data_IF_775179565476
#
_entry.id   IF_775179565476
#
_cell.length_a   1.000
_cell.length_b   1.000
_cell.length_c   1.000
_cell.angle_alpha   90.00
_cell.angle_beta   90.00
_cell.angle_gamma   90.00
#
_symmetry.space_group_name_H-M   'P 1'
#
loop_
_entity.id
_entity.type
_entity.pdbx_description
1 polymer ?
#
# COMPACT_ATOMS: atom_id res chain seq x y z
N UNK A 1 17.62 12.58 5.91
CA UNK A 1 18.52 12.73 4.24
C UNK A 1 17.92 14.02 3.27
N UNK A 2 18.62 13.87 2.27
CA UNK A 2 18.05 14.72 1.09
C UNK A 2 17.96 13.53 -0.32
N UNK A 3 16.54 13.87 -0.46
CA UNK A 3 16.06 13.16 -1.43
C UNK A 3 15.94 13.89 -2.97
N UNK A 4 16.45 15.10 -3.00
CA UNK A 4 16.28 16.49 -4.40
C UNK A 4 16.87 15.59 -5.21
N UNK A 5 17.89 14.83 -5.22
CA UNK A 5 18.57 14.04 -6.75
C UNK A 5 17.73 13.56 -7.32
N UNK A 6 16.70 12.58 -6.34
CA UNK A 6 15.39 12.12 -7.01
C UNK A 6 14.63 12.87 -7.27
N UNK A 7 14.19 13.74 -6.41
CA UNK A 7 12.64 14.71 -7.19
C UNK A 7 13.20 15.71 -7.81
N UNK A 8 14.18 16.14 -8.36
CA UNK A 8 14.87 16.74 -9.21
C UNK A 8 15.32 16.17 -10.82
N UNK A 9 15.32 14.78 -10.57
CA UNK A 9 16.05 14.20 -11.98
C UNK A 9 15.43 15.05 -12.73
N UNK A 10 16.34 14.37 -13.89
CA UNK A 10 16.12 14.50 -15.19
C UNK A 10 16.67 13.03 -16.13
N UNK A 11 16.80 11.94 -15.54
CA UNK A 11 17.22 10.81 -15.73
C UNK A 11 16.00 10.58 -16.27
N UNK A 12 16.15 9.60 -17.80
CA UNK A 12 14.93 9.68 -18.72
C UNK A 12 15.14 8.14 -18.90
N UNK A 13 14.09 7.35 -17.82
CA UNK A 13 13.55 5.90 -18.09
C UNK A 13 13.36 6.02 -19.53
N UNK A 14 14.08 4.34 -20.10
CA UNK A 14 13.84 3.76 -21.16
C UNK A 14 12.30 3.49 -21.42
N UNK A 15 11.37 3.34 -20.62
CA UNK A 15 10.22 2.75 -20.25
C UNK A 15 9.32 3.97 -20.47
N UNK A 16 7.82 3.99 -20.80
CA UNK A 16 6.95 4.77 -20.48
C UNK A 16 6.15 3.85 -19.50
N UNK A 17 5.26 4.95 -18.07
CA UNK A 17 4.55 4.31 -17.76
C UNK A 17 3.40 4.73 -17.55
N UNK A 18 2.46 3.88 -17.86
CA UNK A 18 0.76 4.00 -17.72
C UNK A 18 0.74 4.48 -15.79
N UNK A 19 -0.44 5.16 -15.84
CA UNK A 19 -0.85 5.92 -14.59
C UNK A 19 -0.91 4.97 -13.15
N UNK A 20 -1.26 3.84 -13.81
CA UNK A 20 -1.44 2.90 -12.17
C UNK A 20 0.25 2.17 -12.42
N UNK A 21 1.47 2.15 -12.98
CA UNK A 21 2.46 1.87 -13.46
C UNK A 21 3.11 2.82 -12.47
N UNK A 22 2.92 4.79 -12.22
CA UNK A 22 2.97 5.47 -12.35
C UNK A 22 2.93 5.71 -10.62
N UNK A 23 1.82 5.46 -10.12
CA UNK A 23 1.29 5.16 -8.53
C UNK A 23 2.02 3.92 -8.64
N UNK A 24 1.99 2.90 -8.76
CA UNK A 24 2.65 1.64 -7.82
C UNK A 24 4.17 2.15 -7.88
N UNK A 25 4.70 2.71 -8.82
CA UNK A 25 6.42 3.37 -8.46
C UNK A 25 6.29 4.21 -7.15
N UNK A 26 5.48 5.05 -6.96
CA UNK A 26 5.56 6.44 -5.85
C UNK A 26 5.63 5.38 -4.59
N UNK A 27 4.54 4.07 -4.54
CA UNK A 27 4.30 4.07 -3.32
C UNK A 27 5.59 2.28 -2.65
N UNK A 28 6.10 2.09 -3.56
CA UNK A 28 7.46 1.10 -4.17
C UNK A 28 8.38 2.05 -3.47
N UNK A 29 8.92 3.23 -4.03
CA UNK A 29 9.88 3.93 -3.56
C UNK A 29 9.70 4.19 -2.30
N UNK A 30 8.62 4.64 -1.49
CA UNK A 30 8.50 5.18 -0.52
C UNK A 30 9.02 3.86 0.80
N UNK A 31 8.81 2.57 0.23
CA UNK A 31 9.08 1.40 0.95
C UNK A 31 10.63 1.38 0.73
N UNK A 32 10.97 1.73 -0.39
CA UNK A 32 12.23 1.55 -0.64
C UNK A 32 13.34 2.31 -0.21
N UNK A 33 13.19 3.65 0.73
CA UNK A 33 13.76 4.78 1.37
C UNK A 33 14.88 4.66 1.87
N UNK A 34 14.64 3.22 3.19
CA UNK A 34 15.89 2.79 3.95
C UNK A 34 17.05 2.13 2.95
N UNK A 35 16.70 1.62 1.92
CA UNK A 35 17.18 0.49 1.06
C UNK A 35 16.98 -0.78 0.86
N UNK A 36 15.89 -1.23 1.67
CA UNK A 36 15.52 -2.81 1.67
C UNK A 36 13.90 -2.38 0.94
N UNK A 37 13.28 -3.77 0.09
CA UNK A 37 11.87 -3.41 -0.17
C UNK A 37 11.38 -5.19 0.49
N UNK A 38 10.62 -4.42 1.60
CA UNK A 38 9.54 -5.75 2.47
C UNK A 38 8.60 -5.97 1.16
N UNK A 39 9.04 -7.37 0.85
CA UNK A 39 7.49 -7.93 0.20
C UNK A 39 6.07 -8.09 0.43
N UNK A 40 6.50 -8.00 2.17
CA UNK A 40 5.17 -8.03 3.05
C UNK A 40 4.28 -6.98 2.57
N UNK A 41 5.13 -5.89 2.36
CA UNK A 41 4.70 -4.19 2.57
C UNK A 41 4.18 -4.32 0.41
N UNK A 42 4.40 -4.43 0.02
CA UNK A 42 4.35 -4.79 -1.46
C UNK A 42 2.36 -5.52 -1.88
N UNK A 43 2.52 -5.86 -0.39
CA UNK A 43 0.77 -6.64 -1.08
C UNK A 43 0.18 -5.47 -0.27
N UNK A 44 0.71 -4.21 0.04
CA UNK A 44 -0.70 -3.55 0.67
C UNK A 44 -0.45 -2.21 -0.54
N UNK A 45 0.33 -2.31 -1.66
CA UNK A 45 0.40 -1.83 -2.77
C UNK A 45 -0.47 -2.35 -3.46
N UNK A 46 -0.72 -3.34 -3.39
CA UNK A 46 -1.56 -4.08 -4.72
C UNK A 46 -2.61 -3.72 -3.99
N UNK A 47 -3.64 -4.03 -2.71
CA UNK A 47 -4.34 -4.08 -2.22
C UNK A 47 -4.83 -2.60 -2.36
N UNK A 48 -4.01 -1.91 -2.18
CA UNK A 48 -4.53 -0.45 -2.44
C UNK A 48 -5.07 0.10 -3.80
N UNK A 49 -4.20 -0.63 -4.77
CA UNK A 49 -4.81 -0.22 -6.30
C UNK A 49 -5.89 -1.07 -6.85
N UNK A 50 -6.11 -2.56 -6.36
CA UNK A 50 -6.82 -3.43 -6.47
C UNK A 50 -8.07 -2.45 -5.66
N UNK A 51 -8.35 -1.67 -4.36
CA UNK A 51 -9.90 -1.08 -4.08
C UNK A 51 -9.89 0.19 -5.33
N UNK A 52 -8.23 0.80 -5.79
CA UNK A 52 -9.24 1.78 -7.04
C UNK A 52 -9.75 1.77 -8.34
N UNK A 53 -10.24 0.21 -8.14
CA UNK A 53 -10.17 -0.22 -9.71
C UNK A 53 -9.55 -0.81 -10.13
N UNK A 54 -7.91 -1.48 -10.03
CA UNK A 54 -7.17 -1.66 -10.99
C UNK A 54 -7.72 -3.68 -10.70
N UNK A 55 -7.52 -3.90 -11.87
CA UNK A 55 -8.01 -5.59 -12.12
C UNK A 55 -6.21 -6.21 -11.53
N UNK A 56 -6.18 -7.67 -10.70
CA UNK A 56 -4.81 -7.81 -10.36
C UNK A 56 -3.88 -8.36 -11.35
N UNK A 57 -4.76 -8.53 -13.00
CA UNK A 57 -3.51 -8.31 -13.84
C UNK A 57 -2.62 -7.16 -14.30
N UNK A 58 -3.29 -6.01 -13.96
CA UNK A 58 -2.45 -4.38 -13.96
C UNK A 58 -1.69 -4.68 -12.65
N UNK A 59 -2.08 -4.96 -12.05
CA UNK A 59 -1.38 -4.80 -10.75
C UNK A 59 0.31 -5.73 -10.56
N UNK A 60 -0.32 -6.67 -10.67
CA UNK A 60 0.80 -7.71 -10.97
C UNK A 60 1.96 -7.14 -12.57
N UNK A 61 1.08 -6.61 -13.71
CA UNK A 61 2.06 -6.00 -14.88
C UNK A 61 2.77 -5.03 -14.36
N UNK A 62 2.02 -3.95 -13.16
CA UNK A 62 3.04 -2.36 -12.52
C UNK A 62 4.33 -3.14 -11.69
N UNK A 63 3.92 -3.88 -11.23
CA UNK A 63 5.13 -4.67 -10.03
C UNK A 63 5.79 -5.13 -10.60
N UNK A 64 6.11 -5.88 -11.69
CA UNK A 64 7.06 -6.71 -12.25
C UNK A 64 7.59 -5.24 -13.41
N UNK A 65 7.16 -4.54 -14.10
CA UNK A 65 7.66 -3.37 -14.87
C UNK A 65 8.53 -2.55 -13.95
N UNK A 66 8.00 -2.17 -12.51
CA UNK A 66 8.60 -1.32 -11.06
C UNK A 66 9.50 -1.69 -10.96
N UNK A 67 9.84 -2.71 -10.63
CA UNK A 67 10.72 -3.69 -9.63
C UNK A 67 12.28 -4.07 -10.77
N UNK A 68 11.87 -4.19 -12.46
CA UNK A 68 12.52 -4.36 -13.19
C UNK A 68 13.01 -3.23 -13.09
N UNK A 69 12.49 -1.92 -13.82
CA UNK A 69 12.87 -0.58 -13.67
C UNK A 69 13.76 0.10 -12.54
N UNK A 70 13.60 0.16 -11.09
CA UNK A 70 14.45 0.22 -10.17
C UNK A 70 15.57 -0.55 -10.09
N UNK A 71 15.72 -1.82 -10.13
CA UNK A 71 16.84 -2.81 -10.57
C UNK A 71 17.94 -2.38 -11.74
N UNK A 72 17.50 -1.52 -12.88
CA UNK A 72 18.20 -1.46 -13.84
C UNK A 72 18.13 0.25 -14.17
N UNK A 73 17.39 0.95 -13.87
CA UNK A 73 17.55 2.25 -14.16
C UNK A 73 17.52 3.27 -12.49
N UNK A 74 17.24 2.55 -11.58
CA UNK A 74 17.40 3.52 -10.51
C UNK A 74 15.95 4.31 -9.91
N UNK A 75 16.12 4.80 -8.74
CA UNK A 75 14.42 5.77 -8.50
C UNK A 75 14.67 6.96 -8.87
N UNK A 76 16.04 7.40 -9.28
CA UNK A 76 15.72 9.00 -10.22
C UNK A 76 15.10 8.83 -11.75
N UNK A 77 15.31 7.63 -12.29
CA UNK A 77 14.64 7.55 -13.52
C UNK A 77 13.25 7.08 -13.72
N UNK A 78 12.78 5.69 -12.33
CA UNK A 78 11.68 5.85 -12.43
C UNK A 78 10.43 6.92 -11.71
N UNK A 79 11.07 7.81 -10.86
CA UNK A 79 10.64 9.26 -10.15
C UNK A 79 10.22 9.84 -11.52
N UNK A 80 11.45 10.12 -12.33
CA UNK A 80 11.19 10.96 -13.27
C UNK A 80 9.96 10.45 -14.34
N UNK A 81 9.85 9.46 -14.65
CA UNK A 81 8.72 9.22 -15.45
C UNK A 81 7.22 8.50 -14.58
N UNK A 82 7.61 8.32 -14.00
CA UNK A 82 6.04 8.51 -12.62
C UNK A 82 5.54 9.72 -13.25
N UNK A 83 6.38 10.96 -12.76
CA UNK A 83 6.23 12.14 -12.49
C UNK A 83 5.77 12.86 -14.20
N UNK A 84 6.41 12.28 -15.19
CA UNK A 84 5.63 12.56 -16.45
C UNK A 84 4.17 12.13 -16.84
N UNK A 85 3.92 11.14 -15.69
CA UNK A 85 2.15 10.63 -15.80
C UNK A 85 1.33 11.37 -15.28
N UNK A 86 1.75 11.84 -13.86
CA UNK A 86 1.08 11.86 -12.53
C UNK A 86 0.64 13.66 -13.02
N UNK A 87 -0.25 13.93 -13.83
CA UNK A 87 -0.46 15.28 -14.41
C UNK A 87 -1.55 16.02 -14.22
N UNK A 88 -2.75 14.55 -14.19
CA UNK A 88 -4.14 15.56 -12.96
C UNK A 88 -4.05 15.14 -11.28
N UNK A 89 -4.81 15.91 -11.17
CA UNK A 89 -5.11 15.90 -9.74
C UNK A 89 -5.13 14.91 -9.02
N UNK A 90 -6.40 13.92 -9.75
CA UNK A 90 -6.86 12.74 -9.07
C UNK A 90 -5.38 12.04 -8.93
N UNK A 91 -4.71 11.44 -9.89
CA UNK A 91 -3.99 10.62 -9.87
C UNK A 91 -2.46 11.26 -9.10
N UNK A 92 -2.44 12.21 -8.95
CA UNK A 92 -1.47 12.62 -8.18
C UNK A 92 -1.83 12.75 -6.25
N UNK A 93 -2.97 12.84 -6.09
CA UNK A 93 -4.10 12.26 -5.22
C UNK A 93 -3.37 11.06 -4.49
N UNK A 94 -3.57 10.26 -5.78
CA UNK A 94 -4.17 8.97 -5.02
C UNK A 94 -2.76 8.04 -5.17
N UNK A 95 -1.19 8.77 -6.26
CA UNK A 95 -0.39 8.76 -5.41
C UNK A 95 0.34 9.32 -4.40
N UNK A 96 -0.15 10.16 -3.55
CA UNK A 96 0.15 10.24 -2.55
C UNK A 96 -0.16 9.59 -1.33
N UNK A 97 -2.17 9.72 -1.46
CA UNK A 97 -2.71 8.65 -0.71
C UNK A 97 -2.08 7.40 -0.33
N UNK A 98 -1.36 6.80 -1.23
CA UNK A 98 -0.68 5.25 -1.51
C UNK A 98 0.82 5.98 -0.61
N UNK A 99 1.46 6.42 -1.00
CA UNK A 99 2.22 6.92 -0.45
C UNK A 99 2.46 7.55 1.13
N UNK A 100 1.62 7.94 1.27
CA UNK A 100 1.33 8.13 2.94
C UNK A 100 1.05 6.79 3.48
N UNK A 101 0.10 5.57 2.70
CA UNK A 101 -0.51 4.54 3.93
C UNK A 101 0.97 3.67 4.33
N UNK A 102 1.52 3.47 2.78
CA UNK A 102 3.23 2.52 2.78
C UNK A 102 4.31 3.28 3.83
N UNK A 103 4.57 4.63 3.84
CA UNK A 103 4.88 4.98 4.94
C UNK A 103 4.46 5.11 6.66
N UNK A 104 3.56 4.28 6.92
CA UNK A 104 2.70 4.09 7.80
C UNK A 104 1.88 2.93 7.91
N UNK A 105 2.75 1.90 7.23
CA UNK A 105 1.97 0.60 7.07
C UNK A 105 2.47 -0.28 8.47
N UNK A 106 3.80 0.26 9.15
CA UNK A 106 4.27 -0.45 10.06
C UNK A 106 4.32 0.12 11.62
N UNK A 107 3.30 0.72 11.84
CA UNK A 107 3.02 1.60 12.46
C UNK A 107 3.82 2.75 12.97
N UNK A 108 5.01 3.16 12.03
CA UNK A 108 6.37 3.48 12.58
C UNK A 108 6.70 4.66 11.54
N UNK A 109 6.73 5.71 11.31
CA UNK A 109 6.72 6.91 10.51
C UNK A 109 8.14 6.84 10.75
N UNK A 110 9.29 6.74 9.81
CA UNK A 110 10.78 6.75 9.89
C UNK A 110 10.98 8.28 9.69
N UNK A 111 11.98 9.01 10.15
CA UNK A 111 12.75 10.29 9.71
C UNK A 111 12.90 10.34 8.46
N UNK A 112 13.12 9.15 7.80
CA UNK A 112 13.79 8.84 6.45
C UNK A 112 12.40 9.02 5.37
N UNK A 113 11.66 8.36 5.91
CA UNK A 113 10.13 8.13 5.31
C UNK A 113 9.47 9.63 5.25
N UNK A 114 9.43 10.29 6.54
CA UNK A 114 8.69 11.24 6.94
C UNK A 114 9.26 12.20 5.64
N UNK A 115 10.92 12.51 5.66
CA UNK A 115 11.51 13.46 4.80
C UNK A 115 11.33 13.02 3.13
N UNK A 116 10.96 11.46 2.95
CA UNK A 116 10.94 11.31 1.55
C UNK A 116 9.59 11.82 1.22
N UNK A 117 8.20 11.59 2.16
CA UNK A 117 6.77 11.77 2.02
C UNK A 117 6.68 13.26 1.63
N UNK A 118 7.21 14.36 2.46
CA UNK A 118 7.43 15.56 2.67
C UNK A 118 8.20 16.15 1.34
N UNK A 119 9.13 15.44 1.01
CA UNK A 119 9.93 16.03 -0.08
C UNK A 119 8.73 15.94 -1.50
N UNK A 120 8.06 14.72 -1.20
CA UNK A 120 7.36 14.39 -2.19
C UNK A 120 5.98 15.16 -2.79
N UNK A 121 5.46 15.47 -1.75
CA UNK A 121 4.08 16.13 -1.19
C UNK A 121 4.65 17.92 -2.01
N UNK A 122 5.31 18.02 -1.85
CA UNK A 122 6.38 19.47 -1.96
C UNK A 122 6.45 19.18 -3.68
N UNK A 123 7.16 18.43 -4.05
CA UNK A 123 7.41 18.30 -5.90
C UNK A 123 6.30 17.77 -6.72
N UNK A 124 4.90 17.04 -5.68
CA UNK A 124 3.52 17.03 -6.61
C UNK A 124 2.86 18.52 -6.21
N UNK A 125 3.29 19.69 -5.51
CA UNK A 125 2.37 20.49 -5.21
C UNK A 125 1.05 19.89 -4.48
N UNK A 126 1.18 18.62 -3.54
CA UNK A 126 0.29 18.53 -2.54
C UNK A 126 0.06 19.78 -1.50
N UNK A 127 -1.14 20.55 -1.00
CA UNK A 127 -0.97 21.57 -0.59
C UNK A 127 -0.98 21.21 1.67
N UNK A 128 0.06 21.67 2.31
CA UNK A 128 0.20 21.52 3.61
C UNK A 128 -1.14 20.82 4.21
N UNK A 129 -2.53 21.49 3.99
CA UNK A 129 -3.73 20.83 4.50
C UNK A 129 -4.15 19.08 3.88
N UNK A 130 -3.84 19.28 2.96
CA UNK A 130 -3.97 18.38 2.42
C UNK A 130 -3.20 17.02 3.01
N UNK A 131 -1.53 17.30 3.06
CA UNK A 131 -1.05 16.60 3.95
C UNK A 131 -1.41 16.16 5.03
N UNK A 132 -1.49 17.38 5.64
CA UNK A 132 -1.94 16.69 7.78
C UNK A 132 -3.34 16.26 7.64
N UNK A 133 -4.13 16.16 6.76
CA UNK A 133 -5.84 15.61 6.84
C UNK A 133 -5.11 14.19 6.58
N UNK A 134 -4.44 14.08 5.36
CA UNK A 134 -3.91 12.53 5.09
C UNK A 134 -3.02 11.54 6.27
N UNK A 135 -2.09 11.95 6.99
CA UNK A 135 -1.31 11.47 8.06
C UNK A 135 -2.69 11.28 9.14
N UNK A 136 -3.00 12.33 9.48
CA UNK A 136 -4.23 12.51 10.08
C UNK A 136 -5.66 11.24 10.36
N UNK A 137 -5.76 11.17 8.57
CA UNK A 137 -6.49 9.85 8.74
C UNK A 137 -5.90 8.30 8.72
N UNK A 138 -4.30 8.41 8.24
CA UNK A 138 -3.44 7.22 8.19
C UNK A 138 -3.53 6.78 9.56
N UNK A 139 -3.25 8.17 10.47
CA UNK A 139 -3.37 7.72 12.22
C UNK A 139 -4.36 7.13 12.93
N UNK A 140 -5.53 7.67 12.19
CA UNK A 140 -6.89 7.22 12.85
C UNK A 140 -6.84 5.64 12.70
N UNK A 141 -6.40 5.10 11.51
CA UNK A 141 -6.58 4.02 11.26
C UNK A 141 -6.06 3.13 11.81
N UNK A 142 -4.78 3.52 11.51
CA UNK A 142 -4.01 2.58 12.25
C UNK A 142 -4.07 2.49 13.73
N UNK A 143 -4.83 3.28 14.80
CA UNK A 143 -5.69 2.84 15.79
C UNK A 143 -6.30 2.28 15.90
N UNK A 144 -7.49 2.15 14.97
CA UNK A 144 -8.27 1.26 14.24
C UNK A 144 -7.89 -0.28 13.95
N UNK A 145 -7.27 -0.84 13.23
CA UNK A 145 -6.43 -2.03 13.37
C UNK A 145 -5.94 -2.47 14.16
N UNK A 146 -5.22 -1.85 15.08
CA UNK A 146 -4.72 -2.17 16.49
C UNK A 146 -5.66 -3.07 17.40
N UNK A 147 -7.22 -2.39 17.38
CA UNK A 147 -8.38 -3.25 17.96
C UNK A 147 -8.71 -4.49 17.33
N UNK A 148 -8.25 -4.73 16.09
CA UNK A 148 -9.19 -5.96 15.60
C UNK A 148 -7.60 -7.14 15.65
N UNK A 149 -6.66 -6.08 15.18
CA UNK A 149 -5.62 -7.39 15.75
C UNK A 149 -5.97 -8.01 17.05
N UNK A 150 -5.93 -7.57 18.50
CA UNK A 150 -6.34 -7.51 19.67
C UNK A 150 -7.20 -9.07 19.82
N UNK A 151 -8.23 -8.68 18.86
CA UNK A 151 -9.53 -9.70 18.26
C UNK A 151 -8.85 -10.80 17.59
N UNK A 152 -7.53 -11.15 17.21
CA UNK A 152 -7.47 -12.19 15.59
C UNK A 152 -7.35 -13.50 16.60
N UNK A 153 -7.08 -13.41 17.65
CA UNK A 153 -7.37 -15.00 18.30
C UNK A 153 -8.80 -15.66 18.83
N UNK A 154 -9.51 -14.40 19.26
CA UNK A 154 -10.84 -14.65 19.09
C UNK A 154 -11.16 -14.93 17.79
N UNK A 155 -10.91 -14.49 16.73
CA UNK A 155 -11.84 -14.66 15.31
C UNK A 155 -11.29 -15.78 14.48
N UNK A 156 -9.71 -16.24 15.01
CA UNK A 156 -9.17 -17.65 14.63
C UNK A 156 -10.05 -19.15 15.22
N UNK A 157 -10.53 -18.54 16.23
CA UNK A 157 -11.44 -19.60 17.33
C UNK A 157 -12.56 -20.24 16.45
N UNK A 158 -12.91 -18.97 15.66
CA UNK A 158 -14.32 -19.32 15.17
C UNK A 158 -14.06 -19.87 13.40
N UNK A 159 -12.77 -19.78 13.11
CA UNK A 159 -12.48 -20.62 11.99
C UNK A 159 -12.91 -22.45 12.17
N UNK A 160 -12.86 -22.68 10.91
CA UNK A 160 -13.35 -24.21 11.02
C UNK A 160 -12.07 -24.66 11.25
N UNK A 161 -12.31 -26.19 11.58
CA UNK A 161 -11.08 -27.39 12.66
C UNK A 161 -10.13 -27.52 11.51
N UNK A 162 -8.79 -26.86 11.67
CA UNK A 162 -7.56 -27.35 10.93
C UNK A 162 -7.34 -26.20 10.02
N UNK A 163 -7.85 -25.01 10.00
CA UNK A 163 -7.91 -23.78 9.13
C UNK A 163 -6.47 -23.46 9.85
N UNK A 164 -5.38 -23.30 8.93
CA UNK A 164 -4.43 -22.11 9.29
C UNK A 164 -4.23 -20.62 8.94
N UNK A 165 -3.85 -19.93 10.29
CA UNK A 165 -2.95 -18.58 10.10
C UNK A 165 -1.77 -18.45 9.20
N UNK A 166 -1.74 -17.15 8.21
CA UNK A 166 -0.61 -17.16 7.08
C UNK A 166 0.01 -15.78 7.56
N UNK A 167 -0.87 -15.13 8.09
CA UNK A 167 -0.67 -13.91 8.05
C UNK A 167 -1.71 -12.74 7.89
N UNK A 168 -1.75 -11.34 8.33
CA UNK A 168 -2.95 -10.30 7.55
C UNK A 168 -2.08 -9.29 6.75
N UNK A 169 -3.11 -8.87 5.84
CA UNK A 169 -2.77 -8.02 5.28
C UNK A 169 -3.51 -6.39 5.72
N UNK A 170 -2.71 -5.34 5.67
CA UNK A 170 -3.13 -4.10 6.07
C UNK A 170 -3.78 -3.43 4.57
N UNK A 171 -5.28 -3.49 4.73
CA UNK A 171 -5.56 -2.57 3.40
C UNK A 171 -6.45 -1.38 4.28
N UNK A 172 -5.98 -0.43 4.29
CA UNK A 172 -6.07 0.70 3.68
C UNK A 172 -6.49 1.10 2.69
N UNK A 173 -7.83 1.67 2.42
CA UNK A 173 -8.50 3.14 2.51
C UNK A 173 -9.74 2.60 2.76
N UNK A 174 -10.62 3.02 3.95
CA UNK A 174 -11.63 3.15 3.77
C UNK A 174 -12.53 1.95 4.93
N UNK A 175 -12.90 2.26 5.96
CA UNK A 175 -13.80 1.52 7.07
C UNK A 175 -12.66 0.74 7.90
N UNK A 176 -12.90 0.39 8.75
CA UNK A 176 -12.08 -0.03 9.88
C UNK A 176 -11.78 -1.65 9.47
N UNK A 177 -11.24 -2.02 9.07
CA UNK A 177 -11.13 -3.09 8.16
C UNK A 177 -9.79 -3.92 8.34
N UNK A 178 -9.90 -5.37 8.22
CA UNK A 178 -8.31 -6.07 8.54
C UNK A 178 -8.73 -7.14 7.65
N UNK A 179 -7.52 -7.76 6.75
CA UNK A 179 -7.81 -9.03 6.06
C UNK A 179 -6.87 -10.06 6.35
N UNK A 180 -7.12 -11.36 7.10
CA UNK A 180 -6.91 -12.09 7.51
C UNK A 180 -6.00 -13.16 5.79
N UNK A 181 -4.79 -13.75 5.92
CA UNK A 181 -4.65 -14.83 5.28
C UNK A 181 -4.57 -16.14 6.01
N UNK A 182 -6.06 -17.05 5.61
CA UNK A 182 -6.08 -17.88 5.98
C UNK A 182 -5.94 -19.07 5.11
N UNK A 183 -5.27 -19.98 5.02
CA UNK A 183 -5.65 -21.74 4.63
C UNK A 183 -6.34 -22.94 5.34
N UNK A 184 -7.57 -23.07 4.43
CA UNK A 184 -8.33 -23.62 4.40
C UNK A 184 -8.11 -25.07 5.11
N UNK A 185 -8.59 -26.46 5.90
CA UNK A 185 -8.50 -27.38 5.97
C UNK A 185 -8.36 -28.05 4.63
N UNK A 186 -8.48 -27.53 3.24
CA UNK A 186 -8.49 -28.32 1.74
C UNK A 186 -7.23 -27.77 1.63
N UNK A 187 -6.06 -27.13 2.08
CA UNK A 187 -5.27 -26.36 1.52
C UNK A 187 -5.30 -25.25 0.93
N UNK A 188 -6.95 -24.58 0.71
CA UNK A 188 -6.96 -23.49 0.04
C UNK A 188 -6.87 -22.12 0.26
N UNK A 189 -6.06 -21.07 -0.27
CA UNK A 189 -6.13 -19.94 0.16
C UNK A 189 -6.90 -19.27 0.11
N UNK A 190 -7.18 -18.55 1.21
CA UNK A 190 -8.62 -17.64 0.95
C UNK A 190 -8.06 -15.83 2.11
N UNK A 191 -8.86 -14.81 1.72
CA UNK A 191 -9.01 -13.91 2.69
C UNK A 191 -10.12 -13.59 3.48
N UNK A 192 -9.72 -13.54 4.57
CA UNK A 192 -11.07 -13.37 5.77
C UNK A 192 -10.93 -11.69 5.83
N UNK A 193 -11.70 -11.35 5.13
CA UNK A 193 -11.97 -9.45 5.24
C UNK A 193 -13.08 -9.68 6.69
N UNK A 194 -12.44 -8.81 7.43
CA UNK A 194 -13.22 -8.37 8.86
C UNK A 194 -13.41 -6.83 8.51
N UNK A 195 -14.67 -6.07 9.45
CA UNK A 195 -15.25 -4.33 8.88
C UNK A 195 -15.41 -4.85 10.60
N UNK A 196 -15.08 -3.51 10.77
CA UNK A 196 -16.08 -3.44 11.83
C UNK A 196 -16.94 -2.38 11.44
N UNK A 197 -18.26 -2.57 12.08
CA UNK A 197 -19.44 -1.84 11.86
C UNK A 197 -18.93 -0.30 12.47
N UNK A 198 -20.65 0.52 12.60
CA UNK A 198 -20.49 1.60 13.12
C UNK A 198 -20.43 1.06 14.76
N UNK A 199 -21.21 0.33 14.84
CA UNK A 199 -20.96 -0.36 16.43
C UNK A 199 -19.64 -1.17 16.77
N UNK A 200 -19.12 -0.38 17.72
CA UNK A 200 -17.85 -1.04 18.24
C UNK A 200 -17.53 -2.32 18.89
N UNK A 201 -18.39 -2.93 19.04
CA UNK A 201 -18.61 -4.45 19.42
C UNK A 201 -19.02 -5.32 18.55
N UNK A 202 -19.77 -4.68 17.32
CA UNK A 202 -20.07 -5.98 16.24
C UNK A 202 -18.51 -5.73 14.71
N UNK A 203 -18.36 -7.07 14.55
CA UNK A 203 -17.26 -6.72 13.12
C UNK A 203 -18.59 -7.67 12.13
N UNK A 204 -18.20 -7.62 11.31
CA UNK A 204 -18.57 -8.41 9.98
C UNK A 204 -17.07 -8.97 9.64
N UNK A 205 -17.83 -10.53 9.38
CA UNK A 205 -16.46 -10.66 8.48
C UNK A 205 -16.66 -11.61 6.99
N UNK A 206 -16.22 -11.54 6.27
CA UNK A 206 -16.76 -12.54 4.33
C UNK A 206 -15.05 -12.96 4.25
N UNK A 207 -15.74 -14.15 3.33
CA UNK A 207 -14.68 -14.80 3.11
C UNK A 207 -14.49 -14.49 1.32
N UNK A 208 -13.44 -14.16 0.92
CA UNK A 208 -13.41 -14.29 -0.39
C UNK A 208 -11.94 -15.46 -0.36
N UNK A 209 -12.07 -15.71 -2.12
CA UNK A 209 -11.15 -16.53 -2.99
C UNK A 209 -9.55 -15.90 -2.47
N UNK A 210 -8.47 -16.24 -2.22
CA UNK A 210 -7.75 -15.49 -2.66
C UNK A 210 -6.37 -15.11 -3.98
N UNK A 211 -6.58 -13.92 -3.88
CA UNK A 211 -6.19 -13.64 -5.67
C UNK A 211 -5.36 -14.76 -6.08
N UNK A 212 -5.44 -14.94 -7.92
CA UNK A 212 -4.68 -16.15 -8.07
C UNK A 212 -2.99 -15.63 -8.05
N UNK A 213 -2.31 -14.70 -7.27
CA UNK A 213 -0.82 -14.57 -6.88
C UNK A 213 -0.70 -14.45 -6.07
N UNK A 214 -1.58 -14.61 -4.89
CA UNK A 214 -0.81 -15.05 -3.54
C UNK A 214 -0.96 -16.40 -3.14
N UNK A 215 -0.95 -17.09 -3.72
CA UNK A 215 -0.29 -18.71 -4.00
C UNK A 215 0.53 -19.14 -3.57
#
# INVERSE_FOLDING_TARGET
MSYENIFNSKVKCSEKLTPNEAIFAIGLMVMAVDGDIDMNEVEIIEGFLLKKGFTAQEVDAARKKVLRIITQEKNEALFYAAKQVLQNEKEIETAFDLAVEVAMADDKLTEEEDSFVMGLAKTLKISQQKVEQKFADATKYCRNSERLIEKIEEILLKLPIGSKYEGYINTTTGLRSLNLKIRTPKDELVILNIDETGDINQIEMELESAPPWMS
#
